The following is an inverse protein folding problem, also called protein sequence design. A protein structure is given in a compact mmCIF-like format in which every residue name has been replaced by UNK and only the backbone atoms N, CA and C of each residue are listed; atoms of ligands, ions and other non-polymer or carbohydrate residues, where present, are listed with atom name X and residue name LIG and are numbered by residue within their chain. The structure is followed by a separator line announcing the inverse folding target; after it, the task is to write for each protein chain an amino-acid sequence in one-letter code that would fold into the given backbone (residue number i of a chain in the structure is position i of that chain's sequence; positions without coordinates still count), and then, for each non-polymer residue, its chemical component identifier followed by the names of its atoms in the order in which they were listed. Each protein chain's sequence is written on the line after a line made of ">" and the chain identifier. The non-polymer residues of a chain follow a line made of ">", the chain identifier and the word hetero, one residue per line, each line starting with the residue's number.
data_IF_892227876245
#
_entry.id   IF_892227876245
#
_cell.length_a   1.000
_cell.length_b   1.000
_cell.length_c   1.000
_cell.angle_alpha   90.00
_cell.angle_beta   90.00
_cell.angle_gamma   90.00
#
_symmetry.space_group_name_H-M   'P 1'
#
loop_
_entity.id
_entity.type
_entity.pdbx_description
1 polymer ?
#
# COMPACT_ATOMS: atom_id res chain seq x y z
N UNK A 1 1.56 25.61 20.52
CA UNK A 1 -0.01 25.04 21.26
C UNK A 1 0.26 23.94 20.16
N UNK A 2 -0.51 23.08 20.83
CA UNK A 2 -0.80 21.86 20.10
C UNK A 2 -2.41 21.38 20.00
N UNK A 3 -2.86 21.01 18.88
CA UNK A 3 -4.55 20.25 18.63
C UNK A 3 -4.26 18.80 18.58
N UNK A 4 -5.04 18.13 19.57
CA UNK A 4 -5.62 16.73 19.17
C UNK A 4 -6.43 16.69 17.80
N UNK A 5 -5.85 15.57 16.87
CA UNK A 5 -6.79 15.22 15.65
C UNK A 5 -7.96 14.36 16.14
N UNK A 6 -9.14 14.60 15.80
CA UNK A 6 -10.36 13.96 16.14
C UNK A 6 -10.33 12.95 15.33
N UNK A 7 -9.94 12.24 14.56
CA UNK A 7 -9.94 11.14 13.96
C UNK A 7 -8.83 10.23 14.36
N UNK A 8 -7.34 10.80 14.30
CA UNK A 8 -6.24 9.85 15.07
C UNK A 8 -5.79 10.12 16.33
N UNK A 9 -5.91 11.15 17.39
CA UNK A 9 -5.91 11.32 18.75
C UNK A 9 -4.58 11.48 18.82
N UNK A 10 -3.64 12.00 17.76
CA UNK A 10 -2.09 12.53 17.93
C UNK A 10 -2.10 13.81 17.74
N UNK A 11 -0.95 14.62 18.75
CA UNK A 11 -1.22 15.96 18.62
C UNK A 11 -0.59 16.50 17.56
N UNK A 12 -1.28 17.26 17.15
CA UNK A 12 -0.33 18.71 15.81
C UNK A 12 -0.49 19.52 16.16
N UNK A 13 0.57 20.65 15.13
CA UNK A 13 0.32 22.04 15.71
C UNK A 13 -1.03 22.65 14.78
N UNK A 14 -1.29 23.66 15.55
CA UNK A 14 -2.52 24.42 15.74
C UNK A 14 -2.52 24.90 13.96
N UNK A 15 -1.60 25.05 13.39
CA UNK A 15 -1.80 26.23 12.17
C UNK A 15 -2.02 24.89 10.47
N UNK A 16 -1.77 23.83 11.24
CA UNK A 16 -1.70 22.51 9.87
C UNK A 16 -3.18 22.07 9.40
N UNK A 17 -3.74 22.44 8.49
CA UNK A 17 -5.04 22.30 7.89
C UNK A 17 -5.33 20.61 7.53
N UNK A 18 -4.04 19.85 7.87
CA UNK A 18 -4.02 18.40 7.12
C UNK A 18 -3.40 18.10 8.57
N UNK A 19 -3.81 16.84 8.88
CA UNK A 19 -2.97 15.97 10.37
C UNK A 19 -2.18 14.98 9.75
N UNK A 20 -0.50 15.39 9.47
CA UNK A 20 0.43 14.70 9.64
C UNK A 20 0.89 13.26 9.97
N UNK A 21 -0.71 12.55 10.74
CA UNK A 21 -0.39 11.53 10.51
C UNK A 21 -1.52 10.68 10.14
N UNK A 22 -2.48 10.48 10.15
CA UNK A 22 -3.90 10.43 9.34
C UNK A 22 -4.73 11.09 8.20
N UNK A 23 -3.96 12.40 8.10
CA UNK A 23 -4.51 13.14 6.74
C UNK A 23 -5.83 13.61 6.74
N UNK A 24 -6.82 13.36 7.98
CA UNK A 24 -7.77 14.12 7.64
C UNK A 24 -7.84 15.69 7.93
N UNK A 25 -8.68 16.38 6.76
CA UNK A 25 -8.49 17.48 6.49
C UNK A 25 -9.36 17.95 8.31
N UNK A 26 -8.28 18.85 8.79
CA UNK A 26 -9.48 19.41 10.26
C UNK A 26 -8.78 20.73 10.35
N UNK A 27 -9.86 21.89 9.19
CA UNK A 27 -10.69 23.27 9.34
C UNK A 27 -11.31 23.25 10.67
N UNK A 28 -11.45 24.24 11.59
CA UNK A 28 -12.66 24.45 12.39
C UNK A 28 -12.60 23.30 13.69
N UNK A 29 -12.05 23.01 14.00
CA UNK A 29 -11.87 22.39 15.86
C UNK A 29 -11.25 23.94 16.61
N UNK A 30 -12.06 24.44 16.42
CA UNK A 30 -11.89 25.57 18.09
C UNK A 30 -11.85 24.92 19.21
N UNK A 31 -10.82 25.30 19.79
CA UNK A 31 -10.38 24.75 21.13
C UNK A 31 -12.21 24.26 21.56
N UNK A 32 -11.88 23.01 22.10
CA UNK A 32 -12.50 22.51 22.97
C UNK A 32 -12.17 23.31 24.50
N UNK A 33 -12.87 24.20 24.98
CA UNK A 33 -12.44 24.36 26.34
C UNK A 33 -13.13 23.06 27.01
N UNK A 34 -12.48 22.27 27.41
CA UNK A 34 -12.38 21.60 28.51
C UNK A 34 -12.26 22.77 30.09
N UNK A 35 -12.64 23.67 30.66
CA UNK A 35 -12.66 24.21 31.82
C UNK A 35 -13.40 23.32 32.85
N UNK A 36 -12.37 22.30 33.31
CA UNK A 36 -12.79 21.80 34.68
C UNK A 36 -11.49 22.62 35.68
N UNK A 37 -12.10 23.53 36.65
CA UNK A 37 -11.61 24.15 37.61
C UNK A 37 -10.92 23.43 38.42
N UNK A 38 -9.42 23.04 38.88
CA UNK A 38 -9.04 23.14 40.19
C UNK A 38 -7.67 23.89 40.56
N UNK A 39 -7.45 25.11 40.74
CA UNK A 39 -6.37 25.75 41.10
C UNK A 39 -5.83 25.14 42.51
N UNK A 40 -4.54 24.75 42.63
CA UNK A 40 -3.69 25.26 43.99
C UNK A 40 -2.00 25.34 43.23
N UNK A 41 -0.92 26.00 43.07
CA UNK A 41 0.08 26.99 43.36
C UNK A 41 1.02 26.19 44.03
N UNK A 42 2.23 26.50 43.34
CA UNK A 42 2.90 27.66 43.61
C UNK A 42 4.43 27.79 43.44
N UNK A 43 4.87 28.67 42.42
CA UNK A 43 6.75 29.06 42.52
C UNK A 43 7.23 29.35 41.55
N UNK A 44 7.53 30.20 40.62
CA UNK A 44 8.11 31.41 40.65
C UNK A 44 9.59 30.89 40.37
N UNK A 45 10.37 31.09 39.06
CA UNK A 45 10.39 32.58 38.84
C UNK A 45 11.80 32.59 37.60
N UNK A 46 11.88 33.75 36.28
CA UNK A 46 13.10 34.17 36.26
C UNK A 46 12.78 33.97 34.30
N UNK A 47 12.15 35.24 33.66
CA UNK A 47 12.57 35.56 32.43
C UNK A 47 14.22 36.57 32.63
N UNK A 48 14.54 37.70 31.60
CA UNK A 48 14.40 37.30 30.18
C UNK A 48 15.69 37.15 29.43
N UNK A 49 15.80 37.48 28.06
CA UNK A 49 17.05 37.51 26.98
C UNK A 49 17.47 36.23 26.30
N UNK A 50 17.59 36.21 25.59
CA UNK A 50 18.17 36.96 23.92
C UNK A 50 17.76 37.18 22.59
N UNK A 51 17.56 38.06 21.94
CA UNK A 51 17.21 38.05 20.87
C UNK A 51 18.54 37.83 19.91
N UNK A 52 18.48 37.06 19.13
CA UNK A 52 19.69 36.98 17.50
C UNK A 52 19.16 35.71 17.08
N UNK A 53 19.38 35.18 15.65
CA UNK A 53 19.95 36.21 14.56
C UNK A 53 18.16 35.72 13.29
N UNK A 54 18.21 36.43 12.90
CA UNK A 54 17.42 36.17 11.20
C UNK A 54 18.87 36.10 9.98
N UNK A 55 18.88 35.13 9.35
CA UNK A 55 19.63 34.71 7.73
C UNK A 55 20.96 35.01 8.31
N UNK A 56 21.44 33.72 7.62
CA UNK A 56 22.72 33.84 6.43
C UNK A 56 22.32 32.37 5.63
N UNK A 57 21.59 33.00 4.85
CA UNK A 57 21.86 31.92 3.14
C UNK A 57 23.69 32.33 2.93
N UNK A 58 24.32 30.98 3.33
CA UNK A 58 25.53 30.51 2.47
C UNK A 58 25.65 29.18 1.35
N UNK A 59 25.54 30.09 0.54
CA UNK A 59 25.40 29.80 -1.07
C UNK A 59 27.16 28.40 -1.27
N UNK A 60 26.80 27.36 -0.97
CA UNK A 60 27.92 26.19 -1.34
C UNK A 60 26.83 25.38 -2.68
N UNK A 61 26.28 26.28 -3.95
CA UNK A 61 26.27 25.39 -5.19
C UNK A 61 27.89 24.74 -5.73
N UNK A 62 27.50 23.23 -5.05
CA UNK A 62 28.99 22.50 -5.32
C UNK A 62 28.18 21.51 -6.74
N UNK A 63 28.37 21.87 -7.69
CA UNK A 63 28.48 21.42 -8.81
C UNK A 63 29.15 20.46 -8.77
N UNK A 64 28.70 19.66 -8.42
CA UNK A 64 28.99 17.75 -8.75
C UNK A 64 27.86 17.21 -8.81
N UNK A 65 27.76 16.07 -9.59
CA UNK A 65 26.40 15.73 -10.57
C UNK A 65 24.96 15.24 -10.46
N UNK A 66 24.43 16.58 -9.67
CA UNK A 66 23.63 16.86 -9.21
C UNK A 66 21.91 15.61 -9.52
N UNK A 67 22.14 14.83 -10.71
CA UNK A 67 21.46 13.94 -10.79
C UNK A 67 21.38 12.27 -10.01
N UNK A 68 22.88 12.32 -10.11
CA UNK A 68 23.06 10.81 -9.29
C UNK A 68 22.87 10.69 -7.85
N UNK A 69 23.26 11.74 -6.95
CA UNK A 69 23.42 11.82 -5.78
C UNK A 69 21.59 12.29 -5.11
N UNK A 70 20.78 12.70 -6.20
CA UNK A 70 19.42 12.97 -6.15
C UNK A 70 18.56 11.58 -6.83
N UNK A 71 19.13 10.52 -7.45
CA UNK A 71 18.44 9.59 -7.69
C UNK A 71 18.78 8.51 -6.54
N UNK A 72 20.08 8.31 -5.99
CA UNK A 72 20.42 7.67 -4.47
C UNK A 72 19.82 8.05 -3.48
N UNK A 73 19.43 9.72 -3.39
CA UNK A 73 18.64 10.15 -2.13
C UNK A 73 17.48 9.46 -2.66
N UNK A 74 16.68 9.66 -3.48
CA UNK A 74 15.50 9.09 -3.67
C UNK A 74 15.30 7.20 -3.45
N UNK A 75 16.11 6.12 -3.80
CA UNK A 75 16.55 5.08 -3.75
C UNK A 75 16.72 4.93 -2.45
N UNK A 76 17.53 5.23 -2.31
CA UNK A 76 18.25 5.21 -0.51
C UNK A 76 16.21 5.26 0.43
N UNK A 77 15.86 6.50 0.32
CA UNK A 77 14.53 7.15 0.89
C UNK A 77 13.09 5.88 0.30
N UNK A 78 13.03 5.10 -0.35
CA UNK A 78 12.23 4.13 -1.32
C UNK A 78 12.58 3.08 -0.40
N UNK A 79 14.13 2.88 -0.22
CA UNK A 79 14.53 1.13 0.21
C UNK A 79 14.29 1.50 2.04
N UNK A 80 14.49 2.66 2.76
CA UNK A 80 14.47 2.78 3.76
C UNK A 80 12.60 2.58 3.71
N UNK A 81 11.53 3.52 3.32
CA UNK A 81 10.28 2.95 3.14
C UNK A 81 9.51 1.91 3.32
N UNK A 82 10.56 0.90 2.74
CA UNK A 82 10.05 -0.67 2.42
C UNK A 82 10.63 -1.25 3.62
N UNK A 83 11.88 -1.11 4.47
CA UNK A 83 12.14 -1.97 5.55
C UNK A 83 11.78 -1.26 6.67
N UNK A 84 10.96 -0.16 6.59
CA UNK A 84 10.26 0.12 7.39
C UNK A 84 8.95 -0.25 7.88
N UNK A 85 8.44 -0.08 6.57
CA UNK A 85 6.92 -0.80 6.66
C UNK A 85 7.12 -2.41 6.63
N UNK A 86 8.22 -2.83 6.08
CA UNK A 86 8.82 -4.43 5.95
C UNK A 86 8.49 -4.50 8.01
N UNK A 87 8.99 -4.44 8.89
CA UNK A 87 9.56 -4.17 10.30
C UNK A 87 7.95 -3.85 11.10
N UNK A 88 7.46 -3.52 10.52
CA UNK A 88 5.83 -3.13 11.24
C UNK A 88 4.77 -2.66 10.47
N UNK A 89 3.71 -3.84 9.59
CA UNK A 89 3.35 -3.26 8.39
C UNK A 89 1.53 -3.09 9.15
N UNK A 90 1.22 -1.87 9.39
CA UNK A 90 0.95 -1.86 9.85
C UNK A 90 0.00 -0.09 9.43
N UNK A 91 -1.60 -0.13 9.33
CA UNK A 91 -2.59 0.86 8.65
C UNK A 91 -2.14 1.50 9.68
N UNK A 92 -1.87 1.84 11.50
CA UNK A 92 -1.94 2.33 12.48
C UNK A 92 -0.82 3.17 12.32
N UNK A 93 0.50 3.05 11.65
CA UNK A 93 1.62 3.44 11.69
C UNK A 93 1.75 5.05 11.62
N UNK A 94 2.54 5.51 12.88
CA UNK A 94 2.42 6.99 12.95
C UNK A 94 3.12 7.73 12.73
N UNK A 95 3.52 7.61 10.99
CA UNK A 95 5.35 7.92 10.62
C UNK A 95 4.93 9.49 10.05
N UNK A 96 5.13 10.53 10.41
CA UNK A 96 5.36 12.07 9.77
C UNK A 96 5.21 12.08 8.05
N UNK A 97 4.46 12.58 7.79
CA UNK A 97 3.48 12.14 6.25
C UNK A 97 4.54 13.36 5.55
N UNK A 98 5.91 13.69 5.66
CA UNK A 98 7.20 14.03 4.73
C UNK A 98 8.03 13.29 3.81
N UNK A 99 7.61 11.88 4.22
CA UNK A 99 8.46 10.85 2.94
C UNK A 99 7.34 10.65 1.41
N UNK A 100 7.85 11.29 0.21
CA UNK A 100 7.60 11.18 -0.78
C UNK A 100 6.71 10.49 -1.21
N UNK A 101 5.43 11.20 -1.35
CA UNK A 101 4.10 11.25 -2.25
C UNK A 101 3.65 9.92 -3.27
N UNK A 102 4.85 9.60 -3.93
CA UNK A 102 4.78 8.46 -5.11
C UNK A 102 5.48 6.84 -4.62
N UNK A 103 5.84 6.86 -3.56
CA UNK A 103 6.36 5.46 -3.10
C UNK A 103 5.26 4.45 -3.04
N UNK A 104 4.01 5.07 -2.69
CA UNK A 104 2.90 4.24 -2.46
C UNK A 104 2.61 3.82 -4.28
N UNK A 105 2.30 4.61 -4.97
CA UNK A 105 2.43 3.99 -6.80
C UNK A 105 3.54 3.34 -7.54
N UNK A 106 4.49 3.55 -6.94
CA UNK A 106 5.92 3.25 -7.23
C UNK A 106 5.56 1.56 -6.30
N UNK A 107 5.40 1.36 -5.57
CA UNK A 107 5.29 -0.59 -5.28
C UNK A 107 3.96 -0.61 -5.75
N UNK A 108 3.02 -0.35 -5.79
CA UNK A 108 2.03 -0.69 -6.41
C UNK A 108 2.22 -1.21 -7.62
N UNK A 109 2.55 -0.66 -8.70
CA UNK A 109 3.32 -0.45 -10.06
C UNK A 109 4.02 -1.77 -10.37
N UNK A 110 5.21 -1.93 -8.90
CA UNK A 110 5.85 -3.20 -9.22
C UNK A 110 5.10 -4.21 -9.10
N UNK A 111 4.57 -4.42 -7.62
CA UNK A 111 3.63 -5.19 -7.35
C UNK A 111 2.76 -6.05 -8.66
N UNK A 112 2.33 -5.06 -9.36
CA UNK A 112 1.91 -5.18 -10.76
C UNK A 112 2.36 -6.15 -11.65
N UNK A 113 3.84 -5.28 -12.09
CA UNK A 113 4.63 -5.68 -12.51
C UNK A 113 4.86 -7.49 -12.71
N UNK A 114 5.44 -7.58 -11.51
CA UNK A 114 6.22 -8.84 -10.87
C UNK A 114 5.05 -9.85 -11.15
N UNK A 115 3.97 -9.69 -10.15
CA UNK A 115 3.04 -10.55 -10.32
C UNK A 115 2.49 -10.94 -12.11
N UNK A 116 2.40 -9.65 -12.95
CA UNK A 116 1.73 -10.01 -14.42
C UNK A 116 2.62 -11.24 -14.79
N UNK A 117 4.14 -10.68 -14.85
CA UNK A 117 5.40 -11.35 -15.34
C UNK A 117 5.62 -12.61 -14.74
N UNK A 118 5.53 -12.77 -13.37
CA UNK A 118 5.34 -14.41 -12.80
C UNK A 118 4.34 -15.28 -12.97
N UNK A 119 2.70 -14.58 -13.38
CA UNK A 119 1.94 -15.43 -13.67
C UNK A 119 1.86 -16.21 -15.36
N UNK A 120 2.65 -15.16 -16.05
CA UNK A 120 2.69 -15.19 -17.80
C UNK A 120 3.91 -16.25 -17.96
N UNK A 121 4.98 -16.60 -16.95
CA UNK A 121 5.62 -17.14 -17.21
C UNK A 121 5.36 -18.45 -17.02
N UNK A 122 4.68 -18.54 -15.87
CA UNK A 122 4.39 -20.22 -15.31
C UNK A 122 3.11 -20.65 -16.18
N UNK A 123 2.22 -19.76 -16.53
CA UNK A 123 1.26 -20.57 -17.56
C UNK A 123 1.71 -20.85 -18.71
N UNK A 124 2.61 -20.11 -19.48
CA UNK A 124 3.69 -20.41 -20.97
C UNK A 124 4.02 -21.52 -20.89
N UNK A 125 4.51 -21.50 -19.56
CA UNK A 125 5.48 -22.75 -18.94
C UNK A 125 4.88 -24.06 -18.81
N UNK A 126 3.70 -23.83 -18.27
CA UNK A 126 2.83 -25.21 -17.96
C UNK A 126 2.36 -25.77 -19.56
N UNK A 127 1.42 -24.47 -19.97
CA UNK A 127 1.47 -24.86 -21.65
C UNK A 127 1.88 -25.35 -22.40
N UNK A 128 3.36 -25.03 -22.65
CA UNK A 128 4.78 -25.53 -23.10
C UNK A 128 4.68 -27.09 -22.54
N UNK A 129 4.98 -27.44 -21.58
CA UNK A 129 4.51 -28.98 -21.07
C UNK A 129 3.19 -29.77 -21.17
N UNK A 130 2.09 -28.91 -21.59
CA UNK A 130 1.12 -29.43 -21.92
C UNK A 130 1.31 -29.91 -23.33
N UNK A 131 1.12 -29.14 -23.98
CA UNK A 131 1.68 -29.50 -25.96
C UNK A 131 2.63 -30.84 -25.67
N UNK A 132 3.64 -30.49 -24.89
CA UNK A 132 4.73 -31.50 -25.50
C UNK A 132 4.01 -33.03 -25.18
N UNK A 133 3.50 -33.06 -24.20
CA UNK A 133 2.83 -34.42 -23.21
C UNK A 133 1.55 -34.82 -24.37
N UNK A 134 0.66 -33.60 -24.68
CA UNK A 134 -0.37 -34.03 -25.66
C UNK A 134 0.24 -33.91 -27.34
N UNK A 135 1.25 -33.68 -27.96
CA UNK A 135 2.11 -34.57 -28.62
C UNK A 135 2.48 -35.76 -28.80
N UNK A 136 2.90 -36.38 -27.40
CA UNK A 136 3.35 -37.79 -27.14
C UNK A 136 1.77 -38.62 -26.69
N UNK A 137 0.55 -38.31 -27.36
CA UNK A 137 -0.15 -38.54 -27.04
C UNK A 137 -0.94 -39.37 -25.72
N UNK A 138 0.11 -38.43 -24.74
CA UNK A 138 -0.43 -39.11 -23.24
C UNK A 138 -1.59 -38.01 -22.89
N UNK A 139 -1.89 -36.52 -23.22
CA UNK A 139 -3.09 -36.01 -22.72
C UNK A 139 -3.87 -35.55 -24.03
N UNK A 140 -5.51 -35.01 -23.76
CA UNK A 140 -6.21 -34.58 -25.35
C UNK A 140 -5.41 -33.58 -25.72
N UNK A 141 -5.55 -33.84 -27.50
CA UNK A 141 -4.71 -32.82 -28.41
C UNK A 141 -5.90 -31.64 -28.31
N UNK A 142 -4.69 -30.36 -27.37
CA UNK A 142 -5.43 -29.19 -27.74
C UNK A 142 -4.41 -28.16 -27.84
N UNK A 143 -4.58 -27.57 -29.26
CA UNK A 143 -3.59 -26.49 -29.79
C UNK A 143 -3.98 -25.29 -28.95
N UNK A 144 -3.50 -25.37 -27.97
CA UNK A 144 -2.91 -23.96 -27.07
C UNK A 144 -1.99 -23.91 -26.77
N UNK A 145 -1.98 -22.42 -28.12
CA UNK A 145 -0.75 -21.76 -28.50
C UNK A 145 -0.93 -19.90 -28.50
N UNK A 146 -0.75 -19.74 -27.08
CA UNK A 146 -1.35 -18.69 -26.37
C UNK A 146 -0.11 -17.82 -26.66
N UNK A 147 -0.25 -16.24 -27.54
CA UNK A 147 0.93 -14.77 -27.46
C UNK A 147 1.48 -14.93 -25.93
N UNK A 148 2.25 -14.85 -25.64
CA UNK A 148 2.83 -14.77 -24.28
C UNK A 148 2.97 -13.18 -24.12
N UNK A 149 2.94 -12.33 -24.76
CA UNK A 149 2.93 -11.36 -24.75
C UNK A 149 1.56 -10.43 -24.53
N UNK A 150 0.93 -10.88 -25.24
CA UNK A 150 -0.86 -10.76 -25.05
C UNK A 150 -1.39 -10.90 -23.76
N UNK A 151 -0.56 -12.27 -23.31
CA UNK A 151 -1.15 -12.91 -21.74
C UNK A 151 -0.25 -12.23 -21.09
N UNK A 152 0.83 -11.60 -21.18
CA UNK A 152 1.10 -10.59 -20.36
C UNK A 152 0.44 -9.09 -20.28
N UNK A 153 -0.03 -8.94 -21.38
CA UNK A 153 -0.80 -7.44 -21.56
C UNK A 153 -2.15 -7.91 -20.72
N UNK A 154 -2.82 -9.02 -20.79
CA UNK A 154 -4.14 -9.34 -20.04
C UNK A 154 -3.83 -9.10 -18.40
N UNK A 155 -2.73 -9.95 -18.20
CA UNK A 155 -1.83 -10.05 -16.18
C UNK A 155 -1.99 -8.73 -16.03
N UNK A 156 -1.19 -8.00 -16.77
CA UNK A 156 -1.09 -6.44 -16.41
C UNK A 156 -2.41 -6.00 -16.08
N UNK A 157 -3.02 -6.09 -17.16
CA UNK A 157 -4.79 -5.40 -16.77
C UNK A 157 -5.57 -6.28 -15.73
N UNK A 158 -5.34 -7.77 -15.57
CA UNK A 158 -6.29 -8.41 -14.55
C UNK A 158 -5.47 -7.88 -13.18
N UNK A 159 -4.25 -7.62 -12.94
CA UNK A 159 -3.37 -6.68 -11.61
C UNK A 159 -3.45 -5.33 -11.58
N UNK A 160 -3.56 -4.57 -12.31
CA UNK A 160 -4.01 -3.74 -11.65
C UNK A 160 -5.12 -3.42 -11.32
N UNK A 161 -6.37 -3.89 -12.25
CA UNK A 161 -7.70 -3.98 -11.68
C UNK A 161 -7.56 -4.28 -9.99
N UNK A 162 -7.30 -5.48 -9.84
CA UNK A 162 -7.27 -6.48 -8.08
C UNK A 162 -6.22 -5.27 -7.72
N UNK A 163 -5.08 -4.96 -7.58
CA UNK A 163 -4.70 -4.39 -6.57
C UNK A 163 -4.84 -2.72 -6.33
N UNK A 164 -5.11 -2.22 -7.38
CA UNK A 164 -5.71 -0.80 -7.04
C UNK A 164 -7.13 -1.08 -7.18
N UNK A 165 -8.09 -2.00 -7.28
CA UNK A 165 -9.42 -1.62 -7.02
C UNK A 165 -9.92 -1.85 -5.54
N UNK A 166 -8.99 -2.84 -4.33
CA UNK A 166 -9.42 -3.14 -3.42
C UNK A 166 -8.79 -1.65 -2.43
N UNK A 167 -7.63 -0.77 -2.56
CA UNK A 167 -7.41 0.38 -2.07
C UNK A 167 -8.34 1.58 -2.51
N UNK A 168 -8.65 1.57 -3.90
CA UNK A 168 -9.95 2.43 -4.67
C UNK A 168 -11.32 2.57 -3.75
N UNK A 169 -11.86 0.92 -3.42
CA UNK A 169 -12.59 0.69 -3.10
C UNK A 169 -12.98 1.26 -1.95
N UNK A 170 -11.57 0.83 -0.74
CA UNK A 170 -11.69 1.09 0.27
C UNK A 170 -11.59 2.27 0.76
N UNK A 171 -11.28 3.36 -0.20
CA UNK A 171 -11.33 4.68 -0.05
C UNK A 171 -12.79 5.38 -0.24
N UNK A 172 -13.43 5.02 -1.05
CA UNK A 172 -14.67 5.49 -1.50
C UNK A 172 -15.80 4.98 0.04
N UNK A 173 -15.64 3.62 0.64
CA UNK A 173 -16.66 3.33 1.58
C UNK A 173 -16.11 4.24 2.72
N UNK A 174 -14.77 4.55 3.08
CA UNK A 174 -14.56 5.64 4.27
C UNK A 174 -14.60 6.84 4.22
N UNK A 175 -14.91 7.85 2.76
CA UNK A 175 -14.97 8.66 2.39
C UNK A 175 -16.61 9.13 2.34
N UNK A 176 -17.61 7.97 1.80
CA UNK A 176 -18.85 8.19 1.63
C UNK A 176 -19.26 8.25 2.75
N UNK A 177 -19.06 6.92 3.46
CA UNK A 177 -20.04 6.36 4.58
C UNK A 177 -19.41 6.70 5.77
N UNK A 178 -18.04 6.62 6.01
CA UNK A 178 -17.59 7.12 7.53
C UNK A 178 -17.03 8.69 7.34
N UNK A 179 -17.61 9.25 6.27
CA UNK A 179 -17.53 10.28 6.16
C UNK A 179 -15.54 11.22 6.51
N UNK A 180 -15.11 10.31 6.51
CA UNK A 180 -13.33 10.96 6.63
C UNK A 180 -12.65 11.26 5.28
N UNK A 181 -12.37 12.38 5.75
CA UNK A 181 -11.86 13.40 4.51
C UNK A 181 -10.23 12.98 4.52
N UNK A 182 -9.69 12.05 3.94
CA UNK A 182 -8.53 11.52 4.01
C UNK A 182 -7.99 12.12 2.41
N UNK A 183 -6.71 13.04 1.71
CA UNK A 183 -6.33 12.95 0.21
C UNK A 183 -6.19 11.73 -0.20
N UNK A 184 -6.88 11.17 -1.41
CA UNK A 184 -6.36 9.70 -1.62
C UNK A 184 -4.68 9.67 -2.23
N UNK A 185 -3.96 10.20 -2.58
CA UNK A 185 -2.45 10.00 -2.95
C UNK A 185 -2.01 9.28 -1.26
N UNK A 186 -2.40 9.93 -0.06
CA UNK A 186 -1.64 9.36 0.83
C UNK A 186 -2.17 8.01 1.60
N UNK A 187 -3.55 8.03 1.49
CA UNK A 187 -4.57 6.47 1.28
C UNK A 187 -3.54 5.15 0.57
N UNK A 188 -3.38 6.08 -0.76
CA UNK A 188 -2.53 5.16 -1.79
C UNK A 188 -1.11 4.70 -0.49
N UNK A 189 -0.67 5.17 -0.42
CA UNK A 189 0.70 5.42 -0.05
C UNK A 189 0.99 4.59 1.57
N UNK A 190 -0.58 4.85 2.31
CA UNK A 190 -0.55 4.19 3.53
C UNK A 190 -0.81 2.22 2.84
N UNK A 191 -1.97 2.39 2.00
CA UNK A 191 -2.33 0.98 1.94
C UNK A 191 -1.57 -0.16 1.46
N UNK A 192 -0.35 0.66 0.73
CA UNK A 192 0.79 -0.33 -0.22
C UNK A 192 1.85 -0.42 0.88
N UNK A 193 1.80 0.28 2.03
CA UNK A 193 2.57 0.57 2.47
C UNK A 193 2.59 -0.90 3.71
N UNK A 194 1.16 -1.20 3.69
CA UNK A 194 0.54 -2.33 4.66
C UNK A 194 1.02 -3.32 3.90
N UNK A 195 1.48 -3.81 2.34
CA UNK A 195 1.43 -4.75 1.84
C UNK A 195 2.37 -4.78 1.06
N UNK A 196 3.74 -4.39 1.98
CA UNK A 196 5.15 -4.53 1.13
C UNK A 196 5.34 -5.83 1.80
N UNK A 197 5.11 -6.80 2.43
CA UNK A 197 4.88 -7.95 2.16
C UNK A 197 4.84 -9.09 1.54
N UNK A 198 3.70 -8.32 1.00
CA UNK A 198 3.24 -8.99 -0.16
C UNK A 198 3.83 -8.27 -1.68
N UNK A 199 5.06 -7.71 -1.54
CA UNK A 199 5.95 -7.08 -2.39
C UNK A 199 7.10 -7.97 -2.47
N UNK A 200 7.00 -8.39 -1.33
CA UNK A 200 8.52 -9.48 -0.86
C UNK A 200 8.20 -10.60 -1.61
N UNK A 201 6.98 -11.33 -1.59
CA UNK A 201 6.37 -12.26 -1.58
C UNK A 201 6.21 -12.84 -3.16
N UNK A 202 6.06 -11.61 -3.91
CA UNK A 202 5.99 -11.66 -5.23
C UNK A 202 7.13 -11.16 -5.95
N UNK A 203 8.36 -10.58 -5.38
CA UNK A 203 9.79 -10.15 -6.28
C UNK A 203 10.54 -11.87 -6.06
N UNK A 204 10.22 -12.35 -5.05
CA UNK A 204 10.65 -14.18 -5.04
C UNK A 204 9.86 -14.94 -6.19
N UNK A 205 8.65 -14.77 -6.00
CA UNK A 205 7.72 -15.64 -7.30
C UNK A 205 7.88 -14.81 -8.51
N UNK A 206 8.88 -14.29 -8.55
CA UNK A 206 9.03 -13.55 -9.60
C UNK A 206 10.57 -13.61 -10.73
N UNK A 207 11.72 -14.05 -8.91
CA UNK A 207 12.60 -14.62 -9.12
C UNK A 207 12.42 -15.88 -9.68
N UNK A 208 11.85 -16.78 -9.08
CA UNK A 208 11.56 -18.36 -9.07
C UNK A 208 11.09 -17.95 -10.47
N UNK A 209 10.34 -17.46 -10.98
CA UNK A 209 9.70 -17.58 -12.66
C UNK A 209 10.67 -17.63 -13.47
N UNK A 210 11.91 -16.81 -12.91
CA UNK A 210 12.74 -16.50 -14.36
C UNK A 210 13.81 -17.82 -14.21
N UNK A 211 14.08 -18.43 -13.08
CA UNK A 211 15.08 -19.57 -13.06
C UNK A 211 14.13 -20.64 -13.69
N UNK A 212 13.14 -21.54 -13.06
CA UNK A 212 12.16 -21.71 -13.50
C UNK A 212 10.83 -22.29 -13.42
N UNK A 213 10.32 -21.71 -14.30
CA UNK A 213 8.23 -21.79 -14.07
C UNK A 213 7.74 -22.94 -13.67
N UNK A 214 8.48 -24.21 -14.09
CA UNK A 214 7.75 -25.23 -13.96
C UNK A 214 8.25 -25.67 -12.56
N UNK A 215 9.59 -25.85 -12.47
CA UNK A 215 10.28 -26.49 -11.35
C UNK A 215 9.23 -26.59 -9.85
N UNK A 216 9.14 -24.62 -10.02
CA UNK A 216 8.66 -24.12 -8.91
C UNK A 216 7.41 -23.65 -8.97
N UNK A 217 6.62 -24.11 -9.78
CA UNK A 217 5.34 -23.60 -10.60
C UNK A 217 4.05 -23.80 -9.10
N UNK A 218 4.00 -24.62 -7.96
CA UNK A 218 3.51 -25.16 -6.94
C UNK A 218 3.69 -23.66 -6.09
N UNK A 219 5.29 -23.10 -5.60
CA UNK A 219 5.73 -22.59 -5.02
C UNK A 219 5.11 -20.74 -5.42
N UNK A 220 5.47 -20.79 -6.56
CA UNK A 220 5.32 -19.73 -7.41
C UNK A 220 3.59 -19.35 -7.40
N UNK A 221 2.85 -19.71 -7.09
CA UNK A 221 1.14 -19.77 -7.32
C UNK A 221 1.09 -20.05 -5.93
N UNK A 222 1.56 -20.68 -4.81
CA UNK A 222 1.25 -20.30 -4.07
C UNK A 222 1.47 -19.11 -2.71
N UNK A 223 3.20 -18.61 -3.58
CA UNK A 223 3.60 -17.07 -2.96
C UNK A 223 2.53 -16.22 -4.22
N UNK A 224 1.88 -16.25 -5.18
CA UNK A 224 0.87 -15.40 -5.68
C UNK A 224 -0.11 -15.07 -5.07
N UNK A 225 -0.42 -16.19 -4.66
CA UNK A 225 -1.83 -16.26 -3.79
C UNK A 225 -2.01 -15.86 -2.20
N UNK A 226 -0.36 -16.20 -1.77
CA UNK A 226 -0.22 -15.14 -0.30
C UNK A 226 -0.29 -14.16 -0.92
N UNK A 227 0.71 -13.26 -1.89
CA UNK A 227 0.28 -11.64 -2.46
C UNK A 227 -1.19 -11.30 -2.76
N UNK A 228 -2.52 -11.95 -3.20
CA UNK A 228 -3.42 -11.93 -3.20
C UNK A 228 -4.31 -11.50 -2.13
N UNK A 229 -3.94 -12.22 -1.09
CA UNK A 229 -4.56 -12.66 0.64
C UNK A 229 -3.91 -11.02 1.29
N UNK A 230 -2.88 -10.65 1.13
CA UNK A 230 -1.94 -9.81 1.68
C UNK A 230 -3.16 -8.41 1.65
N UNK A 231 -4.01 -8.71 0.24
CA UNK A 231 -4.37 -7.00 -0.11
C UNK A 231 -6.07 -7.42 0.26
N UNK A 232 -6.42 -8.59 0.44
CA UNK A 232 -7.49 -8.88 1.40
C UNK A 232 -7.80 -8.77 2.46
N UNK A 233 -7.00 -9.05 3.46
CA UNK A 233 -6.45 -8.88 4.63
C UNK A 233 -6.55 -7.16 4.94
N UNK A 234 -5.77 -6.72 4.28
CA UNK A 234 -5.50 -4.78 4.40
C UNK A 234 -6.99 -4.44 4.29
N UNK A 235 -8.02 -4.48 3.34
CA UNK A 235 -8.87 -4.16 2.96
C UNK A 235 -9.83 -4.39 4.21
N UNK A 236 -9.68 -5.47 4.61
CA UNK A 236 -10.49 -5.76 6.07
C UNK A 236 -9.81 -5.01 6.75
N UNK A 237 -8.64 -5.22 7.54
CA UNK A 237 -8.22 -4.45 8.72
C UNK A 237 -8.52 -2.89 8.21
N UNK A 238 -8.67 -2.71 7.26
CA UNK A 238 -8.58 -1.39 7.33
C UNK A 238 -9.87 -0.34 7.84
N UNK A 239 -10.95 -1.04 7.90
CA UNK A 239 -12.60 -1.17 8.45
C UNK A 239 -12.57 -1.54 10.27
N UNK A 240 -11.35 -2.48 10.54
CA UNK A 240 -11.26 -2.51 11.89
C UNK A 240 -11.87 -1.97 13.00
N UNK A 241 -10.81 -0.91 13.14
CA UNK A 241 -11.32 0.60 14.08
C UNK A 241 -12.09 0.93 13.91
N UNK A 242 -12.79 1.63 12.46
CA UNK A 242 -14.16 2.25 12.59
C UNK A 242 -15.04 1.30 13.14
N UNK A 243 -15.41 0.13 12.80
CA UNK A 243 -16.47 -0.68 12.80
C UNK A 243 -16.61 -0.90 14.61
N UNK A 244 -15.94 -1.31 15.67
CA UNK A 244 -15.93 -1.26 16.57
C UNK A 244 -16.46 -0.15 17.40
N UNK A 245 -16.67 0.98 16.60
CA UNK A 245 -17.80 2.28 16.72
C UNK A 245 -19.06 1.75 15.94
N UNK A 246 -19.82 1.06 15.05
CA UNK A 246 -20.68 0.47 14.15
C UNK A 246 -21.16 -0.65 14.79
N UNK A 247 -22.35 -0.97 14.28
CA UNK A 247 -23.38 -2.07 14.97
C UNK A 247 -22.96 -3.12 13.94
N UNK A 248 -22.14 -3.40 12.92
CA UNK A 248 -21.69 -4.41 12.15
C UNK A 248 -20.51 -5.23 12.80
N UNK A 249 -21.11 -6.38 12.77
CA UNK A 249 -19.69 -7.05 13.45
C UNK A 249 -18.04 -7.23 12.01
N UNK A 250 -16.84 -7.70 12.51
CA UNK A 250 -16.10 -7.88 12.10
C UNK A 250 -15.92 -8.93 11.40
N UNK A 251 -16.88 -10.12 11.77
CA UNK A 251 -16.85 -11.51 11.03
C UNK A 251 -17.68 -10.68 9.60
N UNK A 252 -18.76 -9.87 9.99
CA UNK A 252 -19.28 -9.49 8.31
C UNK A 252 -18.38 -8.81 7.69
N UNK A 253 -17.76 -8.08 7.61
CA UNK A 253 -16.70 -7.09 7.29
C UNK A 253 -15.42 -8.42 6.27
N UNK A 254 -15.00 -8.99 6.93
CA UNK A 254 -14.46 -10.69 7.26
C UNK A 254 -14.83 -11.18 5.51
N UNK A 255 -16.10 -11.42 5.67
CA UNK A 255 -17.16 -12.44 4.92
C UNK A 255 -16.79 -11.31 3.56
N UNK A 256 -17.32 -10.50 3.75
CA UNK A 256 -17.49 -9.50 2.65
C UNK A 256 -16.16 -9.10 1.36
N UNK A 257 -14.95 -8.90 2.65
CA UNK A 257 -13.47 -9.18 1.96
C UNK A 257 -13.69 -10.35 1.28
N UNK A 258 -13.87 -11.34 1.75
CA UNK A 258 -13.58 -12.78 1.29
C UNK A 258 -14.14 -12.98 0.03
N UNK A 259 -15.73 -12.64 0.08
CA UNK A 259 -16.13 -12.94 -0.76
C UNK A 259 -16.08 -12.12 -2.25
N UNK A 260 -15.13 -10.77 -1.65
CA UNK A 260 -15.13 -9.44 -2.70
C UNK A 260 -13.86 -10.17 -3.12
N UNK A 261 -12.89 -11.02 -2.70
CA UNK A 261 -11.80 -11.18 -3.21
C UNK A 261 -11.72 -12.73 -3.95
N UNK A 262 -12.81 -13.22 -3.67
CA UNK A 262 -12.76 -14.40 -4.58
C UNK A 262 -13.69 -14.61 -5.71
N UNK A 263 -14.61 -13.18 -5.56
CA UNK A 263 -15.62 -12.93 -6.66
C UNK A 263 -14.46 -12.12 -7.83
N UNK A 264 -13.38 -11.35 -6.91
CA UNK A 264 -12.61 -10.75 -8.35
C UNK A 264 -11.92 -12.08 -8.62
N UNK A 265 -11.29 -12.88 -7.79
CA UNK A 265 -10.24 -14.12 -8.84
C UNK A 265 -10.99 -14.58 -9.86
N UNK A 266 -12.28 -15.17 -9.31
CA UNK A 266 -12.96 -15.62 -10.46
C UNK A 266 -13.80 -15.16 -11.48
N UNK A 267 -14.33 -14.07 -11.53
CA UNK A 267 -14.39 -13.15 -12.37
C UNK A 267 -13.08 -13.07 -13.33
N UNK A 268 -12.24 -12.82 -12.79
CA UNK A 268 -11.02 -12.50 -13.76
C UNK A 268 -10.24 -13.33 -14.31
N UNK A 269 -10.13 -14.51 -13.37
CA UNK A 269 -9.84 -16.20 -14.05
C UNK A 269 -10.65 -16.55 -15.38
N UNK A 270 -11.87 -16.41 -14.97
CA UNK A 270 -13.04 -16.54 -16.23
C UNK A 270 -12.78 -15.24 -17.70
N UNK A 271 -12.07 -13.80 -17.07
CA UNK A 271 -11.69 -13.68 -18.33
C UNK A 271 -10.07 -13.65 -18.95
N UNK A 272 -9.22 -14.83 -18.08
CA UNK A 272 -8.14 -14.80 -18.27
C UNK A 272 -8.18 -16.13 -19.42
N UNK A 273 -8.85 -16.97 -19.24
CA UNK A 273 -8.95 -18.18 -20.59
C UNK A 273 -10.16 -18.24 -20.88
N UNK A 274 -10.83 -17.22 -21.51
CA UNK A 274 -12.05 -17.19 -22.76
C UNK A 274 -11.54 -17.38 -24.29
#
# INVERSE_FOLDING_TARGET
>A
MMKKCPYCKNDIPQQVSECPFCGAYVKGVTASTTAEKSSSKTGESKAPQSKESRQTMDSRKKNTPKSLVKIYSSVSGYLSFLKSNFVCPSLQRRVRRNENTYYGYITAFLTILLSAGSLTRLVTGLISKYNLLSDISILPSANINPNPIFFFIKSVIFFLVYYLGFPIIAYWIKKLILKRSHEFHFWITQYEGANTIGLLFVSISFLLSLISPLLWAILISFLLLLTAMTYGITFVGSFYKTVNETAIDNIYLSLIGGALHLFVVMTLAYLMFP
#
